data_IF_876230546411
#
_entry.id   IF_876230546411
#
_cell.length_a   1.000
_cell.length_b   1.000
_cell.length_c   1.000
_cell.angle_alpha   90.00
_cell.angle_beta   90.00
_cell.angle_gamma   90.00
#
_symmetry.space_group_name_H-M   'P 1'
#
loop_
_entity.id
_entity.type
_entity.pdbx_description
1 polymer ?
#
# COMPACT_ATOMS: atom_id res chain seq x y z
N UNK A 1 12.84 4.61 19.50
CA UNK A 1 14.37 4.62 18.39
C UNK A 1 14.18 6.01 17.72
N UNK A 2 14.79 6.97 17.91
CA UNK A 2 15.01 8.06 17.49
C UNK A 2 14.90 8.13 15.72
N UNK A 3 14.21 8.84 15.10
CA UNK A 3 14.46 8.84 14.07
C UNK A 3 15.75 9.08 13.26
N UNK A 4 16.33 8.08 12.18
CA UNK A 4 17.59 8.44 11.98
C UNK A 4 17.57 9.39 10.67
N UNK A 5 18.25 10.84 10.93
CA UNK A 5 18.72 11.51 10.11
C UNK A 5 19.72 11.56 8.94
N UNK A 6 19.34 12.42 7.78
CA UNK A 6 20.27 12.45 6.94
C UNK A 6 21.65 13.01 6.77
N UNK A 7 22.97 12.59 6.78
CA UNK A 7 24.29 13.35 7.09
C UNK A 7 23.60 15.24 5.78
N UNK A 8 24.55 15.40 6.32
CA UNK A 8 24.74 17.34 5.58
C UNK A 8 25.22 16.63 4.30
N UNK A 9 26.19 16.10 3.67
CA UNK A 9 26.21 15.46 2.59
C UNK A 9 24.74 15.08 1.36
N UNK A 10 24.21 14.16 2.14
CA UNK A 10 23.20 13.21 1.23
C UNK A 10 22.39 14.52 1.41
N UNK A 11 22.06 15.35 2.00
CA UNK A 11 20.84 16.27 2.08
C UNK A 11 20.90 17.45 1.17
N UNK A 12 22.71 18.00 0.84
CA UNK A 12 22.99 18.63 -0.25
C UNK A 12 23.31 18.47 -1.53
N UNK A 13 23.51 16.69 -2.04
CA UNK A 13 23.42 16.13 -3.19
C UNK A 13 22.08 15.99 -3.43
N UNK A 14 21.03 15.73 -2.25
CA UNK A 14 19.63 15.34 -3.11
C UNK A 14 19.03 16.91 -3.67
N UNK A 15 19.32 17.97 -2.57
CA UNK A 15 18.72 18.98 -3.03
C UNK A 15 19.40 19.95 -4.53
N UNK A 16 20.39 19.65 -4.75
CA UNK A 16 21.23 19.92 -5.73
C UNK A 16 20.60 18.74 -7.05
N UNK A 17 20.73 17.75 -6.51
CA UNK A 17 20.00 17.00 -8.03
C UNK A 17 18.69 17.54 -8.28
N UNK A 18 17.52 17.86 -7.26
CA UNK A 18 16.14 18.08 -7.45
C UNK A 18 16.60 19.64 -8.13
N UNK A 19 17.02 20.55 -7.76
CA UNK A 19 17.08 22.00 -8.17
C UNK A 19 17.61 22.04 -9.62
N UNK A 20 16.64 22.63 -10.54
CA UNK A 20 17.05 23.09 -11.96
C UNK A 20 16.73 24.57 -11.78
N UNK A 21 17.38 25.36 -12.53
CA UNK A 21 17.82 26.80 -13.07
C UNK A 21 17.26 27.89 -11.90
N UNK A 22 17.60 27.37 -10.63
CA UNK A 22 17.60 28.19 -9.28
C UNK A 22 15.75 27.38 -8.58
N UNK A 23 14.88 26.53 -9.26
CA UNK A 23 14.28 26.06 -8.71
C UNK A 23 14.33 24.73 -8.13
N UNK A 24 13.54 24.46 -7.12
CA UNK A 24 13.49 23.55 -6.58
C UNK A 24 12.31 22.27 -6.78
N UNK A 25 12.51 21.22 -7.69
CA UNK A 25 11.05 20.34 -7.40
C UNK A 25 11.19 19.05 -6.67
N UNK A 26 9.94 19.09 -6.62
CA UNK A 26 9.85 17.27 -5.98
C UNK A 26 9.71 16.66 -7.01
N UNK A 27 10.90 15.35 -6.17
CA UNK A 27 10.93 13.96 -7.06
C UNK A 27 9.87 13.26 -7.25
N UNK A 28 8.66 13.30 -6.43
CA UNK A 28 7.81 12.59 -6.45
C UNK A 28 6.38 13.00 -7.49
N UNK A 29 6.19 13.80 -7.48
CA UNK A 29 5.10 15.01 -8.42
C UNK A 29 5.70 15.60 -9.66
N UNK A 30 7.05 16.09 -9.38
CA UNK A 30 7.92 16.82 -10.72
C UNK A 30 7.57 18.40 -10.68
N UNK A 31 6.29 18.75 -9.98
CA UNK A 31 6.28 20.23 -9.98
C UNK A 31 7.51 20.76 -8.97
N UNK A 32 7.01 22.32 -9.21
CA UNK A 32 8.48 23.24 -8.59
C UNK A 32 7.54 23.41 -7.39
N UNK A 33 8.29 23.49 -6.53
CA UNK A 33 7.86 23.37 -4.82
C UNK A 33 8.62 24.46 -3.72
N UNK A 34 7.93 25.61 -3.54
CA UNK A 34 8.56 26.58 -2.54
C UNK A 34 8.74 25.93 -1.37
N UNK A 35 7.76 25.09 -0.59
CA UNK A 35 8.26 24.26 0.59
C UNK A 35 8.79 22.64 0.36
N UNK A 36 9.31 22.55 0.65
CA UNK A 36 10.08 20.57 0.55
C UNK A 36 10.22 20.29 2.01
N UNK A 37 10.54 18.98 1.77
CA UNK A 37 11.38 17.99 3.01
C UNK A 37 12.31 17.01 2.37
N UNK A 38 13.21 16.56 2.73
CA UNK A 38 14.09 15.48 2.44
C UNK A 38 13.14 13.94 3.20
N UNK A 39 12.88 13.38 3.22
CA UNK A 39 12.55 11.91 3.25
C UNK A 39 12.68 10.69 3.36
N UNK A 40 12.80 9.36 4.02
CA UNK A 40 13.21 8.06 3.14
C UNK A 40 12.45 7.79 1.94
N UNK A 41 12.69 7.12 1.35
CA UNK A 41 11.56 6.27 0.49
C UNK A 41 11.27 4.95 0.83
N UNK A 42 11.81 4.62 1.61
CA UNK A 42 11.83 3.48 2.40
C UNK A 42 11.84 3.46 3.68
N UNK A 43 10.70 4.25 4.74
CA UNK A 43 10.74 4.78 6.12
C UNK A 43 12.03 3.70 7.28
N UNK A 44 12.42 4.82 7.65
CA UNK A 44 13.17 3.89 9.01
C UNK A 44 12.14 3.29 10.01
N UNK A 45 11.31 3.44 10.20
CA UNK A 45 10.91 2.21 10.79
C UNK A 45 10.22 1.16 10.76
N UNK A 46 10.95 0.67 8.82
CA UNK A 46 11.11 -0.38 8.47
C UNK A 46 12.50 -0.79 8.08
N UNK A 47 13.22 -0.04 8.46
CA UNK A 47 14.81 -0.49 8.22
C UNK A 47 15.49 0.23 7.44
N UNK A 48 14.91 1.38 6.67
CA UNK A 48 15.15 2.47 6.12
C UNK A 48 16.66 2.81 6.25
N UNK A 49 17.35 2.93 5.44
CA UNK A 49 19.00 3.86 5.71
C UNK A 49 18.78 4.83 5.23
N UNK A 50 19.98 5.90 6.19
CA UNK A 50 19.74 7.44 5.30
C UNK A 50 21.39 7.33 4.55
N UNK A 51 21.11 6.92 3.31
CA UNK A 51 22.07 7.46 2.36
C UNK A 51 20.89 7.55 1.13
N UNK A 52 21.88 7.84 0.20
CA UNK A 52 21.41 8.52 -0.98
C UNK A 52 20.56 7.93 -2.13
N UNK A 53 20.52 6.67 -1.73
CA UNK A 53 19.60 5.78 -2.64
C UNK A 53 18.25 6.03 -1.90
N UNK A 54 18.12 6.14 -0.54
CA UNK A 54 17.14 5.93 0.00
C UNK A 54 16.39 7.37 0.65
N UNK A 55 17.15 8.62 -0.44
CA UNK A 55 16.78 10.08 0.17
C UNK A 55 15.80 10.86 -1.10
N UNK A 56 15.06 11.12 -0.66
CA UNK A 56 13.76 11.83 -2.19
C UNK A 56 13.51 13.42 -1.33
N UNK A 57 13.37 14.09 -2.34
CA UNK A 57 13.17 15.44 -2.02
C UNK A 57 11.94 15.45 -2.39
N UNK A 58 10.80 15.96 -1.16
CA UNK A 58 9.45 15.95 -2.14
C UNK A 58 8.39 17.63 -1.12
N UNK A 59 7.26 17.47 -1.98
CA UNK A 59 6.86 18.64 -1.61
C UNK A 59 5.82 18.30 -0.13
N UNK A 60 5.56 19.47 0.24
CA UNK A 60 4.14 18.88 1.48
C UNK A 60 3.19 18.07 1.02
N UNK A 61 2.41 18.60 -0.17
CA UNK A 61 1.33 17.66 -0.19
C UNK A 61 1.64 16.17 -0.40
N UNK A 62 2.88 15.82 -0.99
CA UNK A 62 3.38 14.90 -1.29
C UNK A 62 3.91 14.05 -0.19
N UNK A 63 4.41 14.57 0.82
CA UNK A 63 5.01 14.54 2.06
C UNK A 63 3.56 14.08 3.21
N UNK A 64 2.43 14.79 2.73
CA UNK A 64 1.41 14.20 3.60
C UNK A 64 0.93 12.64 3.24
N UNK A 65 0.29 13.15 1.81
CA UNK A 65 0.35 11.82 1.17
C UNK A 65 1.33 10.14 1.38
N UNK A 66 2.21 10.45 1.41
CA UNK A 66 3.15 9.61 2.06
C UNK A 66 3.01 9.08 3.37
N UNK A 67 3.66 10.68 4.16
CA UNK A 67 3.55 9.54 5.58
C UNK A 67 2.15 8.51 5.99
N UNK A 68 1.30 9.00 5.20
CA UNK A 68 -0.47 8.48 5.58
C UNK A 68 -0.15 6.73 4.98
N UNK A 69 0.48 6.70 4.18
CA UNK A 69 1.31 5.46 3.43
C UNK A 69 1.78 4.60 4.30
N UNK A 70 2.83 5.13 4.78
CA UNK A 70 4.21 4.95 5.97
C UNK A 70 4.01 4.10 6.71
N UNK A 71 2.76 4.89 7.51
CA UNK A 71 2.08 5.00 8.53
C UNK A 71 1.55 3.45 8.86
N UNK A 72 0.43 3.41 7.64
CA UNK A 72 -0.33 2.22 7.20
C UNK A 72 0.61 0.55 7.18
N UNK A 73 1.77 1.43 6.43
CA UNK A 73 2.74 0.05 6.03
C UNK A 73 3.67 -0.34 7.10
N UNK A 74 4.27 0.29 7.72
CA UNK A 74 4.74 0.37 9.51
C UNK A 74 3.72 -0.38 10.34
N UNK A 75 2.63 0.02 10.74
CA UNK A 75 1.48 -0.93 11.14
C UNK A 75 1.46 -1.94 10.93
N UNK A 76 1.03 -2.67 9.42
CA UNK A 76 0.96 -3.81 8.55
C UNK A 76 2.21 -4.67 9.28
N UNK A 77 3.58 -4.32 8.85
CA UNK A 77 4.78 -4.61 9.06
C UNK A 77 5.02 -4.95 10.44
N UNK A 78 4.38 -4.35 11.76
CA UNK A 78 4.46 -4.67 12.90
C UNK A 78 3.65 -5.72 13.33
N UNK A 79 2.52 -5.38 12.90
CA UNK A 79 1.43 -6.47 12.90
C UNK A 79 1.41 -8.02 12.47
N UNK A 80 2.46 -8.21 11.30
CA UNK A 80 2.99 -9.65 10.93
C UNK A 80 3.70 -9.72 11.79
N UNK A 81 4.67 -9.30 12.16
CA UNK A 81 6.33 -9.53 12.18
C UNK A 81 5.33 -10.29 14.05
N UNK A 82 4.81 -9.69 14.99
CA UNK A 82 4.00 -9.93 15.68
C UNK A 82 3.36 -11.24 15.50
N UNK A 83 2.57 -11.37 14.86
CA UNK A 83 2.10 -12.75 14.49
C UNK A 83 2.97 -13.57 14.33
N UNK A 84 3.77 -13.44 13.34
CA UNK A 84 4.97 -14.79 13.48
C UNK A 84 5.90 -14.82 14.14
N UNK A 85 5.86 -14.34 15.27
CA UNK A 85 6.55 -14.46 16.54
C UNK A 85 5.89 -15.18 17.62
N UNK A 86 4.51 -15.38 17.05
CA UNK A 86 3.22 -15.79 18.30
C UNK A 86 2.86 -14.86 19.24
N UNK A 87 3.53 -13.62 19.34
CA UNK A 87 2.81 -12.52 19.99
C UNK A 87 1.09 -12.06 19.47
N UNK A 88 0.31 -12.92 20.68
CA UNK A 88 -1.52 -12.58 20.25
C UNK A 88 -1.54 -11.24 21.21
N UNK A 89 -2.07 -10.64 20.67
CA UNK A 89 -2.71 -9.57 21.28
C UNK A 89 -3.92 -9.76 22.03
N UNK A 90 -4.44 -9.78 23.44
CA UNK A 90 -5.57 -10.03 24.22
C UNK A 90 -6.40 -9.75 23.53
N UNK A 91 -7.83 -10.19 23.29
CA UNK A 91 -8.67 -9.84 22.94
C UNK A 91 -9.59 -8.96 23.75
N UNK A 92 -9.30 -7.59 23.79
CA UNK A 92 -10.23 -7.47 24.80
C UNK A 92 -12.00 -6.96 24.62
N UNK A 93 -12.21 -7.73 23.34
CA UNK A 93 -13.27 -7.29 22.75
C UNK A 93 -14.27 -8.91 23.20
N UNK A 94 -14.72 -9.26 24.09
CA UNK A 94 -15.71 -10.29 24.33
C UNK A 94 -16.82 -9.67 23.77
N UNK A 95 -17.36 -9.84 22.63
CA UNK A 95 -18.72 -9.73 22.21
C UNK A 95 -19.19 -11.17 22.15
N UNK A 96 -20.58 -10.92 22.88
CA UNK A 96 -21.51 -12.29 22.84
C UNK A 96 -21.81 -12.43 21.06
N UNK A 97 -21.74 -13.23 20.43
CA UNK A 97 -21.42 -13.64 19.48
C UNK A 97 -23.25 -13.30 18.87
N UNK A 98 -23.16 -12.88 17.55
CA UNK A 98 -24.45 -13.04 16.77
C UNK A 98 -25.43 -14.36 17.61
N UNK A 99 -26.26 -13.96 17.73
CA UNK A 99 -27.26 -15.03 18.33
C UNK A 99 -27.84 -15.94 16.59
N UNK A 100 -27.24 -16.81 16.75
CA UNK A 100 -27.88 -17.56 15.42
C UNK A 100 -29.50 -17.88 15.17
N UNK A 101 -29.88 -16.81 14.36
CA UNK A 101 -30.78 -17.08 13.86
C UNK A 101 -31.14 -18.35 13.53
N UNK A 102 -32.17 -18.91 13.45
CA UNK A 102 -33.24 -20.26 12.99
C UNK A 102 -33.05 -20.01 11.21
N UNK A 103 -32.23 -19.99 10.48
CA UNK A 103 -32.60 -19.93 9.24
C UNK A 103 -33.13 -20.89 8.72
N UNK A 104 -34.38 -20.76 7.99
CA UNK A 104 -34.73 -21.91 7.66
C UNK A 104 -34.04 -22.51 6.66
N UNK A 105 -34.08 -23.97 6.58
CA UNK A 105 -33.56 -25.01 5.45
C UNK A 105 -34.62 -24.56 4.17
N UNK A 106 -33.19 -23.80 3.48
CA UNK A 106 -33.30 -23.57 2.03
C UNK A 106 -33.68 -24.75 1.00
N UNK A 107 -34.80 -24.75 0.63
CA UNK A 107 -34.90 -25.92 -0.19
C UNK A 107 -33.15 -25.92 -1.01
N UNK A 108 -33.12 -27.15 -1.30
CA UNK A 108 -32.05 -27.30 -2.16
C UNK A 108 -33.04 -27.20 -3.69
N UNK A 109 -32.47 -26.01 -4.09
CA UNK A 109 -32.70 -25.94 -6.02
C UNK A 109 -31.89 -26.73 -6.50
N UNK A 110 -32.51 -27.84 -7.02
CA UNK A 110 -31.70 -28.88 -7.89
C UNK A 110 -31.96 -28.32 -9.06
N UNK A 111 -31.27 -27.70 -9.51
CA UNK A 111 -31.25 -26.76 -10.98
C UNK A 111 -30.86 -27.99 -11.89
N UNK A 112 -32.17 -28.16 -12.80
CA UNK A 112 -31.90 -29.19 -13.76
C UNK A 112 -31.74 -28.31 -14.78
N UNK A 113 -30.53 -28.08 -15.60
CA UNK A 113 -30.28 -27.72 -16.38
C UNK A 113 -30.79 -28.31 -17.50
N UNK A 114 -31.90 -27.40 -18.65
CA UNK A 114 -32.21 -28.05 -19.61
C UNK A 114 -30.69 -28.62 -20.66
N UNK A 115 -31.20 -29.82 -21.19
CA UNK A 115 -29.92 -30.02 -22.22
C UNK A 115 -29.73 -29.58 -23.26
N UNK A 116 -28.12 -28.84 -23.33
CA UNK A 116 -27.54 -27.92 -24.28
C UNK A 116 -28.14 -28.52 -25.56
N UNK A 117 -28.44 -27.86 -26.27
CA UNK A 117 -28.77 -28.20 -27.79
C UNK A 117 -27.03 -28.21 -28.10
N UNK A 118 -26.66 -29.20 -28.84
CA UNK A 118 -25.45 -29.87 -29.65
C UNK A 118 -25.61 -29.03 -30.66
N UNK A 119 -24.45 -27.94 -30.63
CA UNK A 119 -23.70 -27.32 -31.93
C UNK A 119 -23.88 -28.06 -33.58
N UNK A 120 -24.76 -28.74 -34.05
CA UNK A 120 -24.38 -29.45 -34.85
C UNK A 120 -24.25 -27.90 -35.93
N UNK A 121 -22.64 -28.34 -36.24
CA UNK A 121 -22.24 -27.24 -37.49
C UNK A 121 -22.66 -27.61 -38.78
N UNK A 122 -23.62 -26.92 -39.57
CA UNK A 122 -24.01 -27.72 -41.02
C UNK A 122 -23.37 -26.35 -41.54
N UNK A 123 -22.23 -26.81 -42.16
CA UNK A 123 -21.09 -26.12 -42.99
C UNK A 123 -22.16 -26.19 -44.91
N UNK A 124 -22.77 -25.30 -44.61
CA UNK A 124 -23.46 -25.05 -45.93
C UNK A 124 -22.53 -23.89 -46.53
N UNK A 125 -21.22 -24.46 -47.12
CA UNK A 125 -20.33 -22.90 -48.00
C UNK A 125 -21.73 -23.57 -49.78
N UNK A 126 -21.91 -22.81 -50.17
CA UNK A 126 -22.46 -22.91 -51.33
C UNK A 126 -21.98 -21.32 -52.18
N UNK A 127 -21.43 -21.45 -52.95
CA UNK A 127 -21.30 -20.90 -54.18
C UNK A 127 -20.65 -18.77 -53.99
#
# INVERSE_FOLDING_TARGET
MPRKEFPKKVKVEVIRRSTRDGVVYCEKCGLPCKKWQIDHVIPDSIGGQPVIENAELICEICYDTKNRHDTKVAAKVKRVEAKSLGVKKPTTLKSAGFAKSARPERPKLTKVLPPRPMFTGDDNVEE
#
